data_IF_950041826351
#
_entry.id   IF_950041826351
#
_cell.length_a   1.000
_cell.length_b   1.000
_cell.length_c   1.000
_cell.angle_alpha   90.00
_cell.angle_beta   90.00
_cell.angle_gamma   90.00
#
_symmetry.space_group_name_H-M   'P 1'
#
loop_
_entity.id
_entity.type
_entity.pdbx_description
1 polymer ?
#
# COMPACT_ATOMS: atom_id res chain seq x y z
N UNK A 1 1.33 1.01 5.55
CA UNK A 1 0.27 0.49 6.75
C UNK A 1 -0.66 1.57 7.63
N UNK A 2 -0.12 2.72 7.97
CA UNK A 2 -0.39 3.84 8.41
C UNK A 2 -2.34 4.37 7.73
N UNK A 3 -2.03 4.42 6.34
CA UNK A 3 -2.84 5.07 5.61
C UNK A 3 -3.63 4.16 5.28
N UNK A 4 -3.01 2.39 4.83
CA UNK A 4 -4.42 2.17 3.99
C UNK A 4 -5.55 1.46 5.73
N UNK A 5 -4.95 1.52 7.02
CA UNK A 5 -5.75 1.09 8.27
C UNK A 5 -6.33 2.38 8.79
N UNK A 6 -6.03 3.07 8.67
CA UNK A 6 -6.68 4.45 8.84
C UNK A 6 -7.21 5.30 7.52
N UNK A 7 -7.39 4.80 6.63
CA UNK A 7 -7.85 6.35 5.42
C UNK A 7 -7.44 7.31 5.37
N UNK A 8 -6.05 7.74 6.51
CA UNK A 8 -5.73 9.04 6.40
C UNK A 8 -4.02 9.00 6.30
N UNK A 9 -3.48 10.16 4.95
CA UNK A 9 -2.05 9.51 5.05
C UNK A 9 -1.45 10.28 6.07
N UNK A 10 0.14 9.74 5.99
CA UNK A 10 0.45 9.89 6.92
C UNK A 10 1.39 11.38 6.92
N UNK A 11 0.39 12.51 7.24
CA UNK A 11 0.84 13.60 6.90
C UNK A 11 1.87 14.45 8.37
N UNK A 12 2.24 13.31 9.24
CA UNK A 12 3.25 14.28 10.24
C UNK A 12 5.14 13.87 9.62
N UNK A 13 5.46 14.89 10.26
CA UNK A 13 6.90 15.83 9.82
C UNK A 13 7.81 15.11 10.32
N UNK A 14 9.17 14.66 9.72
CA UNK A 14 10.21 13.97 10.94
C UNK A 14 10.01 12.28 11.33
N UNK A 15 8.64 12.55 11.89
CA UNK A 15 8.39 11.02 11.99
C UNK A 15 7.26 10.11 11.53
N UNK A 16 7.11 8.67 11.63
CA UNK A 16 5.77 8.14 11.21
C UNK A 16 4.82 8.52 12.67
N UNK A 17 3.30 8.45 12.20
CA UNK A 17 2.52 8.90 12.80
C UNK A 17 2.25 7.49 13.74
N UNK A 18 2.49 6.57 13.69
CA UNK A 18 3.20 4.96 14.42
C UNK A 18 3.92 5.56 15.43
N UNK A 19 4.62 6.83 15.68
CA UNK A 19 5.63 6.71 16.76
C UNK A 19 5.38 7.87 17.43
N UNK A 20 4.17 7.98 17.11
CA UNK A 20 3.84 9.38 17.91
C UNK A 20 2.34 8.72 19.03
N UNK A 21 2.42 8.64 20.23
CA UNK A 21 1.54 7.72 21.08
C UNK A 21 0.05 8.66 20.79
N UNK A 22 -0.15 9.91 20.67
CA UNK A 22 -1.18 10.51 20.66
C UNK A 22 -1.55 10.14 19.48
N UNK A 23 -1.10 9.65 17.90
CA UNK A 23 -1.35 9.34 16.80
C UNK A 23 -2.08 8.11 16.89
N UNK A 24 -1.75 7.50 17.97
CA UNK A 24 -1.84 5.64 17.98
C UNK A 24 -3.88 5.35 17.89
N UNK A 25 -4.19 6.10 18.44
CA UNK A 25 -5.48 5.93 18.64
C UNK A 25 -6.17 6.83 17.46
N UNK A 26 -6.74 5.78 16.87
CA UNK A 26 -7.60 5.80 15.56
C UNK A 26 -8.27 4.85 15.45
N UNK A 27 -9.84 5.68 14.77
CA UNK A 27 -10.93 4.68 13.78
C UNK A 27 -10.46 4.04 12.92
N UNK A 28 -11.00 2.50 13.17
CA UNK A 28 -11.05 1.91 11.48
C UNK A 28 -11.90 1.52 10.88
N UNK A 29 -11.85 1.10 10.15
CA UNK A 29 -13.27 0.92 9.34
C UNK A 29 -12.99 -1.15 9.46
N UNK A 30 -11.80 -1.20 9.46
CA UNK A 30 -11.78 -2.80 10.03
C UNK A 30 -12.82 -3.62 11.36
N UNK A 31 -12.93 -2.04 12.28
CA UNK A 31 -14.33 -2.41 13.34
C UNK A 31 -15.52 -2.62 12.89
N UNK A 32 -15.76 -2.37 11.62
CA UNK A 32 -17.62 -2.13 11.16
C UNK A 32 -17.92 -3.89 10.26
N UNK A 33 -16.48 -4.20 10.15
CA UNK A 33 -16.52 -6.08 9.97
C UNK A 33 -16.92 -6.47 10.67
N UNK A 34 -18.26 -6.45 11.80
CA UNK A 34 -19.45 -7.15 12.59
C UNK A 34 -18.96 -8.66 12.37
N UNK A 35 -19.05 -9.86 13.39
CA UNK A 35 -19.18 -11.25 12.84
C UNK A 35 -18.43 -11.60 12.18
N UNK A 36 -17.23 -10.61 11.68
CA UNK A 36 -15.67 -11.48 11.22
C UNK A 36 -15.02 -11.53 11.71
N UNK A 37 -14.11 -13.00 11.74
CA UNK A 37 -12.56 -13.00 12.30
C UNK A 37 -11.67 -12.26 11.65
N UNK A 38 -11.02 -11.72 12.51
CA UNK A 38 -9.54 -10.53 12.27
C UNK A 38 -8.42 -11.22 12.33
N UNK A 39 -7.88 -11.02 11.11
CA UNK A 39 -6.66 -11.75 11.45
C UNK A 39 -5.06 -10.92 11.03
N UNK A 40 -3.94 -10.95 11.44
CA UNK A 40 -2.61 -10.12 10.81
C UNK A 40 -1.61 -11.07 10.92
N UNK A 41 -0.76 -11.13 9.82
CA UNK A 41 0.00 -11.96 9.59
C UNK A 41 0.98 -11.36 9.59
N UNK A 42 2.35 -11.20 9.92
CA UNK A 42 3.79 -10.75 9.77
C UNK A 42 4.97 -11.57 9.87
N UNK A 43 5.89 -12.19 9.43
CA UNK A 43 6.83 -12.72 9.30
C UNK A 43 8.15 -12.30 9.79
N UNK A 44 7.91 -11.04 10.66
CA UNK A 44 8.91 -10.82 11.85
C UNK A 44 8.19 -10.25 12.54
N UNK A 45 9.07 -9.19 13.57
CA UNK A 45 8.74 -8.35 14.84
C UNK A 45 8.04 -7.61 14.36
N UNK A 46 6.79 -7.77 14.93
CA UNK A 46 5.52 -6.07 14.65
C UNK A 46 5.78 -4.95 15.80
N UNK A 47 6.96 -5.18 16.25
CA UNK A 47 7.61 -4.09 16.91
C UNK A 47 8.53 -2.82 16.02
N UNK A 48 8.66 -3.53 14.75
CA UNK A 48 9.23 -2.77 14.01
C UNK A 48 8.53 -1.13 13.32
N UNK A 49 8.21 0.16 13.74
CA UNK A 49 7.44 1.22 13.53
C UNK A 49 6.21 1.12 14.18
N UNK A 50 6.69 0.46 15.66
CA UNK A 50 5.48 0.31 16.56
C UNK A 50 3.80 0.07 15.23
N UNK A 51 4.04 -0.85 14.82
CA UNK A 51 2.85 -1.55 13.65
C UNK A 51 2.30 -1.95 14.86
N UNK A 52 2.17 -2.60 16.03
CA UNK A 52 1.64 -2.91 17.34
C UNK A 52 0.57 -2.34 17.74
N UNK A 53 1.30 -1.12 17.79
CA UNK A 53 0.49 0.04 18.38
C UNK A 53 -0.90 1.01 17.37
N UNK A 54 -0.50 0.80 16.52
CA UNK A 54 -1.62 0.62 15.38
C UNK A 54 -2.48 -0.15 15.51
N UNK A 55 -2.37 -1.35 15.40
CA UNK A 55 -3.02 -2.58 15.26
C UNK A 55 -3.82 -2.71 16.28
N UNK A 56 -3.74 -2.44 17.93
CA UNK A 56 -4.34 -2.68 18.88
C UNK A 56 -5.59 -1.88 18.47
N UNK A 57 -5.77 -0.99 17.80
CA UNK A 57 -7.27 -0.12 17.30
C UNK A 57 -8.20 -1.09 16.49
N UNK A 58 -7.89 -2.30 16.60
CA UNK A 58 -8.73 -3.44 15.72
C UNK A 58 -9.35 -4.67 16.64
N UNK A 59 -10.50 -4.47 17.05
CA UNK A 59 -11.05 -5.04 17.98
C UNK A 59 -11.10 -6.76 17.47
N UNK A 60 -10.89 -7.45 18.44
CA UNK A 60 -10.46 -8.94 18.36
C UNK A 60 -9.52 -9.71 17.40
N UNK A 61 -8.66 -8.70 17.03
CA UNK A 61 -7.47 -8.85 16.29
C UNK A 61 -6.61 -10.22 16.77
N UNK A 62 -6.30 -10.70 16.19
CA UNK A 62 -5.44 -12.15 16.29
C UNK A 62 -3.96 -11.99 15.52
N UNK A 63 -3.44 -11.74 16.33
CA UNK A 63 -2.13 -11.59 15.69
C UNK A 63 -1.16 -12.84 15.61
N UNK A 64 -0.36 -13.01 14.20
CA UNK A 64 0.49 -14.53 14.11
C UNK A 64 1.92 -13.45 13.47
N UNK A 65 2.69 -13.46 14.42
CA UNK A 65 3.92 -12.84 14.10
C UNK A 65 5.36 -13.56 14.67
N UNK A 66 6.43 -12.90 14.40
CA UNK A 66 7.62 -13.89 15.03
C UNK A 66 7.12 -14.48 16.73
N UNK A 67 7.94 -15.67 16.23
CA UNK A 67 7.31 -16.68 17.53
C UNK A 67 6.15 -17.64 16.82
N UNK A 68 5.13 -17.24 16.58
CA UNK A 68 3.87 -17.40 16.55
C UNK A 68 4.17 -18.97 15.32
N UNK A 69 4.92 -18.91 14.54
CA UNK A 69 5.62 -19.79 13.44
C UNK A 69 6.17 -20.62 13.75
N UNK A 70 6.24 -22.30 13.22
CA UNK A 70 7.35 -23.12 13.26
C UNK A 70 8.40 -23.31 12.31
N UNK A 71 7.87 -22.36 10.99
CA UNK A 71 8.82 -22.21 10.22
C UNK A 71 10.33 -21.05 11.02
N UNK A 72 11.65 -21.72 10.82
CA UNK A 72 12.60 -20.59 10.85
C UNK A 72 12.69 -19.50 10.10
N UNK A 73 13.26 -18.09 10.41
CA UNK A 73 13.79 -17.06 9.88
C UNK A 73 14.39 -17.28 9.59
N UNK A 74 14.50 -16.65 7.90
CA UNK A 74 15.41 -16.77 6.56
C UNK A 74 16.18 -15.32 6.63
N UNK A 75 16.01 -14.43 7.29
CA UNK A 75 16.74 -13.13 7.23
C UNK A 75 15.92 -12.35 8.70
N UNK A 76 16.83 -11.30 8.89
CA UNK A 76 16.38 -10.39 9.62
C UNK A 76 14.66 -10.07 9.64
N UNK A 77 14.05 -10.07 8.74
CA UNK A 77 12.79 -9.66 8.15
C UNK A 77 11.76 -10.80 9.00
N UNK A 78 11.82 -11.81 8.97
CA UNK A 78 11.51 -13.29 9.36
C UNK A 78 11.55 -14.50 8.80
N UNK A 79 10.76 -15.18 8.72
CA UNK A 79 10.08 -16.34 8.07
C UNK A 79 10.00 -15.81 6.31
N UNK A 80 9.83 -16.73 5.60
CA UNK A 80 10.13 -16.56 4.30
C UNK A 80 8.01 -15.61 3.62
N UNK A 81 7.84 -14.92 2.74
CA UNK A 81 7.17 -14.42 2.38
C UNK A 81 6.46 -15.81 2.26
N UNK A 82 6.33 -16.95 1.21
CA UNK A 82 5.93 -17.87 1.01
C UNK A 82 5.64 -18.85 2.21
N UNK A 83 6.40 -18.72 3.27
CA UNK A 83 5.50 -19.35 4.30
C UNK A 83 4.45 -18.65 5.21
N UNK A 84 4.93 -17.40 4.79
CA UNK A 84 3.85 -16.34 5.73
C UNK A 84 2.72 -16.89 5.09
N UNK A 85 2.32 -16.79 3.83
CA UNK A 85 1.57 -16.85 2.94
C UNK A 85 0.60 -18.54 3.19
N UNK A 86 1.38 -19.57 3.26
CA UNK A 86 0.94 -20.78 3.52
C UNK A 86 0.65 -20.86 5.04
N UNK A 87 1.34 -19.99 6.02
CA UNK A 87 0.58 -20.17 7.63
C UNK A 87 -0.77 -19.47 7.16
N UNK A 88 -0.91 -18.32 6.65
CA UNK A 88 -1.94 -17.70 6.71
C UNK A 88 -2.92 -18.58 5.98
N UNK A 89 -3.13 -19.25 5.39
CA UNK A 89 -3.78 -20.61 4.37
C UNK A 89 -4.17 -21.49 5.26
N UNK A 90 -2.93 -22.03 6.37
CA UNK A 90 -3.61 -22.92 7.25
C UNK A 90 -4.90 -22.09 8.27
N UNK A 91 -4.75 -21.08 8.10
CA UNK A 91 -5.47 -20.67 9.27
C UNK A 91 -6.55 -20.44 9.19
N UNK A 92 -6.92 -19.57 7.47
CA UNK A 92 -7.75 -19.57 6.98
C UNK A 92 -8.70 -20.92 6.33
N UNK A 93 -8.32 -22.03 6.29
CA UNK A 93 -9.17 -23.16 5.73
C UNK A 93 -9.86 -23.88 6.81
N UNK A 94 -9.55 -23.27 7.77
CA UNK A 94 -10.27 -23.69 9.48
C UNK A 94 -11.64 -22.46 9.84
N UNK A 95 -11.53 -21.70 9.21
CA UNK A 95 -11.94 -20.61 9.74
C UNK A 95 -14.12 -21.01 8.83
N UNK A 96 -14.45 -20.96 9.74
CA UNK A 96 -16.06 -21.50 9.44
C UNK A 96 -17.12 -19.86 9.66
N UNK A 97 -16.64 -18.85 10.07
CA UNK A 97 -17.15 -17.17 9.90
C UNK A 97 -16.30 -16.44 9.07
N UNK A 98 -16.86 -15.29 8.31
CA UNK A 98 -16.20 -14.57 7.19
C UNK A 98 -15.44 -14.03 8.11
N UNK A 99 -14.38 -13.90 7.72
CA UNK A 99 -12.61 -13.16 8.04
C UNK A 99 -12.33 -12.26 7.32
N UNK A 100 -11.64 -11.19 7.78
CA UNK A 100 -11.50 -9.66 7.68
C UNK A 100 -9.55 -10.26 7.94
N UNK A 101 -8.44 -10.19 6.92
CA UNK A 101 -7.11 -11.04 7.42
C UNK A 101 -5.95 -9.61 6.50
N UNK A 102 -4.94 -9.16 7.42
CA UNK A 102 -3.99 -8.53 6.70
C UNK A 102 -2.40 -9.16 6.95
N UNK A 103 -2.15 -9.40 5.68
CA UNK A 103 -0.76 -10.13 5.67
C UNK A 103 0.32 -9.20 5.20
N UNK A 104 0.98 -8.53 5.82
CA UNK A 104 1.92 -8.16 5.55
C UNK A 104 3.38 -8.65 4.72
N UNK A 105 4.07 -8.73 3.85
CA UNK A 105 5.00 -9.29 3.56
C UNK A 105 6.26 -8.42 3.76
N UNK A 106 7.57 -9.24 3.76
CA UNK A 106 8.67 -8.57 4.05
C UNK A 106 10.02 -8.59 3.15
N UNK A 107 9.68 -9.66 2.28
CA UNK A 107 10.72 -10.54 1.78
C UNK A 107 10.93 -9.71 0.71
N UNK A 108 10.49 -8.63 0.20
CA UNK A 108 11.24 -7.92 -1.06
C UNK A 108 12.03 -6.40 0.02
N UNK A 109 12.28 -6.68 0.96
CA UNK A 109 13.22 -5.83 1.87
C UNK A 109 14.56 -5.51 1.65
N UNK A 110 15.48 -4.78 1.45
CA UNK A 110 16.68 -5.07 1.83
C UNK A 110 17.99 -5.69 3.00
N UNK A 111 18.14 -6.52 3.17
CA UNK A 111 19.26 -7.14 2.15
C UNK A 111 18.34 -8.14 1.67
N UNK A 112 18.57 -8.15 -0.16
CA UNK A 112 17.61 -8.94 -1.01
C UNK A 112 18.12 -9.80 -1.40
N UNK A 113 19.82 -9.99 -1.11
CA UNK A 113 20.41 -11.21 -1.49
C UNK A 113 19.79 -12.44 -0.72
N UNK A 114 19.20 -12.34 0.28
CA UNK A 114 18.68 -13.30 1.71
C UNK A 114 16.99 -13.10 1.43
N UNK A 115 16.40 -12.68 0.77
CA UNK A 115 15.09 -12.86 0.57
C UNK A 115 14.41 -13.84 0.17
N UNK A 116 15.53 -15.04 -0.31
CA UNK A 116 14.69 -15.84 -1.29
C UNK A 116 14.91 -17.20 -0.28
N UNK A 117 14.19 -18.33 -0.05
CA UNK A 117 14.37 -19.11 0.81
C UNK A 117 14.98 -20.07 0.06
N UNK A 118 15.95 -20.72 1.02
CA UNK A 118 17.17 -21.73 0.51
C UNK A 118 16.21 -23.06 -0.52
N UNK A 119 15.00 -23.81 0.76
CA UNK A 119 14.19 -24.89 0.09
C UNK A 119 13.53 -24.54 -0.89
N UNK A 120 13.61 -23.06 -1.62
CA UNK A 120 12.60 -23.05 -2.67
C UNK A 120 13.37 -23.07 -3.43
N UNK A 121 14.19 -24.43 -4.36
CA UNK A 121 14.70 -25.18 -5.50
C UNK A 121 13.90 -25.04 -6.82
N UNK A 122 12.58 -24.83 -6.69
CA UNK A 122 11.84 -24.60 -8.57
C UNK A 122 11.85 -23.41 -8.32
N UNK A 123 12.62 -21.92 -7.59
CA UNK A 123 12.76 -21.02 -7.70
C UNK A 123 13.78 -20.54 -8.82
N UNK A 124 13.64 -20.04 -9.91
CA UNK A 124 14.74 -19.82 -11.01
C UNK A 124 14.91 -18.07 -10.56
N UNK A 125 16.14 -17.90 -10.69
CA UNK A 125 16.57 -16.74 -10.03
C UNK A 125 16.92 -16.82 -11.99
N UNK A 126 16.76 -14.94 -12.35
CA UNK A 126 17.30 -14.91 -13.47
C UNK A 126 18.52 -14.08 -13.15
N UNK A 127 19.66 -14.13 -14.01
CA UNK A 127 20.74 -13.29 -14.40
C UNK A 127 20.57 -12.13 -15.28
N UNK A 128 20.55 -10.99 -15.34
CA UNK A 128 20.11 -9.60 -16.14
C UNK A 128 21.24 -9.30 -15.74
N UNK A 129 21.78 -8.00 -17.05
CA UNK A 129 22.79 -7.13 -17.02
C UNK A 129 22.51 -6.30 -16.33
N UNK A 130 23.50 -5.49 -15.20
CA UNK A 130 23.35 -3.98 -14.73
C UNK A 130 22.12 -2.87 -15.85
N UNK A 131 22.38 -2.62 -17.08
CA UNK A 131 21.96 -1.88 -17.68
C UNK A 131 20.70 -1.83 -18.29
N UNK A 132 20.03 -3.36 -18.49
CA UNK A 132 18.65 -3.23 -18.45
C UNK A 132 17.95 -3.58 -17.64
N UNK A 133 18.07 -3.71 -16.28
CA UNK A 133 17.32 -3.79 -14.77
C UNK A 133 17.40 -2.20 -14.15
N UNK A 134 18.46 -1.54 -14.57
CA UNK A 134 18.48 0.01 -14.03
C UNK A 134 17.48 0.96 -15.08
N UNK A 135 17.12 0.84 -15.86
CA UNK A 135 16.05 1.47 -16.68
C UNK A 135 14.70 1.19 -16.42
N UNK A 136 14.57 -0.12 -15.65
CA UNK A 136 12.97 -0.21 -15.42
C UNK A 136 12.76 -0.43 -13.54
N UNK A 137 13.47 0.42 -13.31
CA UNK A 137 13.24 1.24 -11.86
C UNK A 137 14.33 -0.05 -10.95
N UNK A 138 15.05 -0.65 -11.48
CA UNK A 138 16.01 -1.99 -10.67
C UNK A 138 17.13 -1.35 -10.34
N UNK A 139 17.77 -1.59 -8.86
CA UNK A 139 19.59 -1.44 -9.21
C UNK A 139 19.83 -2.04 -9.19
N UNK A 140 19.85 -3.33 -8.91
CA UNK A 140 21.00 -4.56 -8.78
C UNK A 140 19.92 -5.99 -9.09
N UNK A 141 20.49 -7.47 -9.38
CA UNK A 141 19.86 -8.52 -9.75
C UNK A 141 18.89 -8.85 -8.36
N UNK A 142 19.73 -9.00 -7.50
CA UNK A 142 19.23 -9.32 -5.86
C UNK A 142 17.94 -8.81 -5.98
N UNK A 143 17.87 -7.18 -5.88
CA UNK A 143 16.04 -6.58 -6.03
C UNK A 143 15.28 -6.67 -6.89
N UNK A 144 15.83 -7.03 -8.23
CA UNK A 144 14.94 -7.80 -9.08
C UNK A 144 14.64 -9.44 -9.11
N UNK A 145 15.45 -10.31 -8.54
CA UNK A 145 15.62 -11.54 -8.10
C UNK A 145 14.38 -11.61 -6.63
N UNK A 146 14.67 -10.85 -5.44
CA UNK A 146 13.50 -10.80 -4.72
C UNK A 146 12.34 -10.34 -4.99
N UNK A 147 12.01 -9.41 -5.84
CA UNK A 147 10.74 -8.91 -6.31
C UNK A 147 9.91 -9.93 -7.34
N UNK A 148 10.68 -10.68 -8.10
CA UNK A 148 10.36 -11.92 -8.78
C UNK A 148 9.81 -13.22 -8.04
N UNK A 149 10.31 -13.04 -6.34
CA UNK A 149 9.98 -14.38 -5.76
C UNK A 149 8.58 -13.87 -4.82
N UNK A 150 8.88 -12.24 -4.55
CA UNK A 150 7.07 -12.51 -4.31
C UNK A 150 6.42 -12.54 -5.00
N UNK A 151 6.58 -12.24 -6.30
CA UNK A 151 5.45 -13.02 -7.13
C UNK A 151 5.09 -14.36 -7.52
N UNK A 152 6.15 -14.97 -7.14
CA UNK A 152 6.55 -16.51 -7.06
C UNK A 152 5.56 -16.99 -5.16
N UNK A 153 5.77 -16.51 -4.24
CA UNK A 153 5.03 -16.68 -3.10
C UNK A 153 3.71 -16.48 -3.29
N UNK A 154 3.14 -14.82 -4.11
CA UNK A 154 2.03 -14.89 -3.96
C UNK A 154 1.18 -15.98 -4.95
N UNK A 155 2.22 -16.59 -6.13
CA UNK A 155 1.73 -17.56 -6.51
C UNK A 155 1.37 -19.22 -6.09
N UNK A 156 2.33 -19.69 -5.01
CA UNK A 156 2.29 -20.44 -4.22
C UNK A 156 1.38 -20.28 -3.23
N UNK A 157 0.80 -19.22 -2.94
CA UNK A 157 -0.22 -18.93 -1.93
C UNK A 157 -1.51 -19.12 -2.29
N UNK A 158 -1.84 -18.45 -4.21
CA UNK A 158 -2.88 -18.76 -4.61
C UNK A 158 -3.24 -20.21 -5.15
N UNK A 159 -2.42 -20.96 -5.50
CA UNK A 159 -2.80 -21.91 -5.60
C UNK A 159 -3.10 -22.89 -4.39
N UNK A 160 -2.93 -22.70 -3.40
CA UNK A 160 -2.69 -23.63 -1.77
C UNK A 160 -4.47 -23.21 -1.77
N UNK A 161 -4.40 -21.72 -2.23
CA UNK A 161 -6.15 -21.19 -1.59
C UNK A 161 -7.40 -22.16 -2.36
N UNK A 162 -6.69 -21.94 -3.76
CA UNK A 162 -7.55 -22.63 -4.69
C UNK A 162 -8.32 -23.86 -4.08
N UNK A 163 -7.66 -24.39 -3.63
CA UNK A 163 -8.02 -25.77 -2.87
C UNK A 163 -8.96 -25.82 -2.05
N UNK A 164 -9.10 -24.30 -1.05
CA UNK A 164 -9.72 -24.27 0.19
C UNK A 164 -11.62 -23.84 -0.35
N UNK A 165 -12.11 -23.90 0.93
CA UNK A 165 -13.67 -23.53 0.31
C UNK A 165 -13.78 -22.39 0.65
N UNK A 166 -12.65 -21.77 1.40
CA UNK A 166 -13.23 -19.87 1.20
C UNK A 166 -12.81 -19.22 -0.28
N UNK A 167 -12.04 -20.12 -1.08
CA UNK A 167 -11.37 -19.28 -1.84
C UNK A 167 -12.66 -18.48 -2.88
N UNK A 168 -13.51 -19.51 -3.27
CA UNK A 168 -14.61 -18.82 -4.50
C UNK A 168 -15.39 -17.61 -3.37
N UNK A 169 -15.27 -17.23 -2.23
CA UNK A 169 -16.13 -16.49 -1.29
C UNK A 169 -15.44 -15.42 -0.82
N UNK A 170 -13.84 -15.07 -1.38
CA UNK A 170 -13.22 -14.44 -0.57
C UNK A 170 -12.75 -13.18 -1.86
N UNK A 171 -12.56 -12.07 -1.53
CA UNK A 171 -12.02 -10.35 -2.23
C UNK A 171 -10.28 -10.58 -1.81
N UNK A 172 -9.40 -11.13 -2.38
CA UNK A 172 -7.95 -11.23 -2.23
C UNK A 172 -7.64 -9.60 -2.82
N UNK A 173 -7.12 -8.79 -2.16
CA UNK A 173 -6.31 -7.33 -2.48
C UNK A 173 -4.84 -7.82 -2.42
N UNK A 174 -4.34 -6.89 -3.33
CA UNK A 174 -2.55 -6.93 -3.65
C UNK A 174 -2.50 -5.18 -3.89
N UNK A 175 -1.73 -5.16 -2.92
CA UNK A 175 -0.95 -3.67 -2.94
C UNK A 175 0.45 -3.52 -2.62
N UNK A 176 1.38 -2.74 -3.28
CA UNK A 176 2.44 -2.14 -2.20
C UNK A 176 2.27 -1.01 -1.51
N UNK A 177 3.13 -1.18 -0.30
CA UNK A 177 3.37 -0.41 0.18
C UNK A 177 4.17 0.87 -0.19
N UNK A 178 5.05 0.95 -1.09
CA UNK A 178 5.98 1.82 -2.01
C UNK A 178 6.17 1.20 -3.27
N UNK A 179 7.02 1.87 -4.20
CA UNK A 179 7.54 1.37 -5.69
C UNK A 179 8.98 0.83 -5.33
N UNK A 180 9.10 1.27 -6.60
CA UNK A 180 11.36 0.79 -6.45
C UNK A 180 11.26 2.27 -6.49
N UNK A 181 12.77 2.91 -5.93
CA UNK A 181 13.59 4.12 -6.60
C UNK A 181 14.51 3.85 -7.20
N UNK A 182 14.35 3.61 -8.46
CA UNK A 182 15.26 3.13 -9.54
C UNK A 182 15.15 3.89 -10.73
N UNK A 183 16.02 4.09 -11.80
CA UNK A 183 15.37 4.97 -12.86
C UNK A 183 14.41 3.85 -14.04
N UNK A 184 13.35 4.28 -14.58
CA UNK A 184 12.43 4.00 -14.89
C UNK A 184 11.59 4.60 -16.26
N UNK A 185 12.61 4.65 -16.76
CA UNK A 185 12.62 5.54 -18.29
C UNK A 185 12.10 5.03 -19.32
N UNK A 186 12.27 3.54 -19.28
CA UNK A 186 12.00 2.71 -19.97
C UNK A 186 9.92 2.33 -19.70
N UNK A 187 9.70 2.73 -18.59
CA UNK A 187 8.50 2.29 -18.31
C UNK A 187 7.93 3.46 -18.16
N UNK A 188 8.14 4.97 -18.20
CA UNK A 188 7.61 6.10 -17.45
C UNK A 188 8.12 7.43 -17.97
N UNK A 189 7.49 8.59 -17.96
CA UNK A 189 7.82 9.22 -18.61
C UNK A 189 9.49 10.26 -17.42
N UNK A 190 10.22 10.68 -18.19
CA UNK A 190 10.79 11.23 -17.62
C UNK A 190 11.01 11.98 -16.34
N UNK A 191 9.84 12.42 -16.07
CA UNK A 191 9.80 13.40 -14.63
C UNK A 191 9.26 12.17 -13.47
N UNK A 192 8.87 10.72 -13.96
CA UNK A 192 8.29 9.79 -12.73
C UNK A 192 10.17 9.58 -11.99
N UNK A 193 10.71 9.57 -12.47
CA UNK A 193 11.83 9.35 -12.05
C UNK A 193 12.82 10.32 -11.61
N UNK A 194 12.23 11.65 -12.19
CA UNK A 194 13.17 12.96 -11.71
C UNK A 194 12.56 13.25 -10.62
N UNK A 195 11.04 12.94 -10.45
CA UNK A 195 10.58 13.46 -8.77
C UNK A 195 10.25 12.03 -8.38
N UNK A 196 11.03 10.90 -8.23
CA UNK A 196 10.80 10.25 -7.37
C UNK A 196 9.54 9.37 -7.23
N UNK A 197 8.68 9.60 -8.46
CA UNK A 197 7.14 9.02 -8.37
C UNK A 197 6.80 7.86 -8.53
N UNK A 198 7.93 7.03 -9.04
CA UNK A 198 8.18 5.22 -9.29
C UNK A 198 8.42 5.16 -7.82
N UNK A 199 8.82 5.49 -6.73
CA UNK A 199 8.46 5.27 -5.40
C UNK A 199 7.35 4.94 -4.60
N UNK A 200 6.07 6.43 -5.07
CA UNK A 200 4.95 6.65 -4.55
C UNK A 200 3.97 5.61 -5.27
N UNK A 201 4.69 4.85 -6.63
CA UNK A 201 3.45 4.54 -7.43
C UNK A 201 3.56 2.68 -7.16
N UNK A 202 2.05 2.16 -6.74
CA UNK A 202 2.48 0.99 -6.39
C UNK A 202 1.00 0.63 -7.21
N UNK A 203 0.93 -0.69 -7.80
CA UNK A 203 -0.24 -1.57 -8.73
C UNK A 203 -1.03 -1.97 -7.16
N UNK A 204 -2.11 -1.62 -7.20
CA UNK A 204 -3.75 -2.43 -6.39
C UNK A 204 -4.55 -3.17 -7.28
N UNK A 205 -4.61 -4.44 -6.68
CA UNK A 205 -5.39 -5.52 -7.57
C UNK A 205 -6.30 -6.13 -6.96
N UNK A 206 -7.74 -6.13 -7.09
CA UNK A 206 -9.03 -6.98 -6.39
C UNK A 206 -8.86 -7.98 -7.05
N UNK A 207 -9.11 -9.16 -6.86
CA UNK A 207 -9.24 -10.46 -7.27
C UNK A 207 -10.03 -11.73 -6.90
N UNK A 208 -11.53 -11.02 -7.21
CA UNK A 208 -12.22 -12.10 -6.89
C UNK A 208 -12.88 -12.64 -8.05
N UNK A 209 -12.93 -13.81 -8.38
CA UNK A 209 -13.01 -14.33 -10.04
C UNK A 209 -14.43 -15.04 -10.37
N UNK A 210 -15.15 -15.01 -9.01
CA UNK A 210 -16.51 -15.28 -8.74
C UNK A 210 -17.33 -14.64 -8.87
N UNK A 211 -16.46 -12.87 -8.16
CA UNK A 211 -17.64 -11.78 -7.69
C UNK A 211 -17.86 -10.51 -8.69
N UNK A 212 -16.20 -10.44 -9.27
CA UNK A 212 -15.95 -9.38 -9.98
C UNK A 212 -15.62 -9.87 -11.22
N UNK A 213 -16.03 -8.68 -12.52
CA UNK A 213 -15.14 -8.77 -13.69
C UNK A 213 -13.82 -8.49 -13.69
N UNK A 214 -13.22 -9.04 -14.89
CA UNK A 214 -12.18 -8.39 -14.78
C UNK A 214 -11.70 -6.93 -15.75
N UNK A 215 -11.24 -5.97 -15.07
CA UNK A 215 -10.92 -4.72 -15.92
C UNK A 215 -10.13 -3.76 -15.98
N UNK A 216 -9.45 -3.21 -16.50
CA UNK A 216 -8.59 -2.30 -16.03
C UNK A 216 -8.96 -1.20 -15.72
N UNK A 217 -7.97 -0.42 -14.74
CA UNK A 217 -8.66 1.14 -14.45
C UNK A 217 -7.06 2.09 -14.16
N UNK A 218 -7.83 3.15 -14.64
CA UNK A 218 -6.17 4.02 -15.04
C UNK A 218 -6.57 5.09 -14.15
N UNK A 219 -7.65 5.30 -13.13
CA UNK A 219 -7.23 6.54 -12.42
C UNK A 219 -6.92 6.78 -11.93
N UNK A 220 -6.58 7.71 -11.04
CA UNK A 220 -5.63 8.16 -10.09
C UNK A 220 -6.06 7.62 -8.83
N UNK A 221 -5.82 6.70 -7.80
CA UNK A 221 -6.32 6.23 -6.82
C UNK A 221 -5.15 6.22 -5.46
N UNK A 222 -5.39 6.40 -4.00
CA UNK A 222 -4.71 6.17 -2.94
C UNK A 222 -4.86 4.75 -2.64
N UNK A 223 -3.58 4.71 -1.51
CA UNK A 223 -4.19 3.31 -0.75
C UNK A 223 -5.02 3.45 0.87
N UNK A 224 -5.40 5.30 0.75
CA UNK A 224 -6.43 5.04 1.93
C UNK A 224 -8.04 4.79 1.14
N UNK A 225 -8.09 4.84 -0.16
CA UNK A 225 -9.35 4.56 -0.36
C UNK A 225 -9.61 2.64 -0.69
N UNK A 226 -8.55 2.10 -0.04
CA UNK A 226 -8.58 0.47 -0.43
C UNK A 226 -9.65 -0.31 0.87
N UNK A 227 -9.56 0.35 2.30
CA UNK A 227 -10.53 -0.10 3.09
C UNK A 227 -12.23 0.10 2.84
N UNK A 228 -12.29 1.37 2.80
CA UNK A 228 -13.45 2.01 1.96
C UNK A 228 -14.27 1.27 0.53
N UNK A 229 -13.21 0.38 -0.13
CA UNK A 229 -14.00 -0.21 -1.17
C UNK A 229 -13.89 -1.20 -0.58
N UNK A 230 -12.67 -2.28 -0.16
CA UNK A 230 -13.25 -3.54 0.31
C UNK A 230 -14.62 -3.50 1.05
N UNK A 231 -15.07 -2.56 2.19
CA UNK A 231 -15.96 -2.74 2.72
C UNK A 231 -17.38 -2.39 2.53
N UNK A 232 -17.63 -1.69 0.66
CA UNK A 232 -18.12 -1.02 -0.33
C UNK A 232 -18.32 -2.48 -1.00
N UNK A 233 -17.39 -3.58 -1.41
CA UNK A 233 -17.60 -4.66 -2.30
C UNK A 233 -17.80 -5.99 -1.30
N UNK A 234 -17.76 -5.77 0.23
CA UNK A 234 -18.17 -6.66 1.02
C UNK A 234 -19.52 -6.66 1.31
N UNK A 235 -19.69 -5.24 1.11
CA UNK A 235 -21.74 -4.95 1.82
C UNK A 235 -21.67 -4.89 2.70
N UNK A 236 -20.21 -4.29 3.59
CA UNK A 236 -20.77 -3.51 4.94
C UNK A 236 -20.69 -2.29 5.33
N UNK A 237 -22.10 -1.69 6.11
CA UNK A 237 -21.98 -0.44 6.26
C UNK A 237 -21.10 -0.09 7.44
N UNK A 238 -20.39 1.29 7.09
CA UNK A 238 -19.46 1.68 7.88
C UNK A 238 -19.64 3.49 7.79
N UNK A 239 -19.22 3.57 9.22
CA UNK A 239 -18.88 5.41 8.78
C UNK A 239 -17.62 5.64 8.15
N UNK A 240 -17.75 6.49 7.20
CA UNK A 240 -16.06 7.10 7.01
C UNK A 240 -15.97 8.06 7.44
N UNK A 241 -15.27 8.25 8.54
CA UNK A 241 -14.10 9.42 9.22
C UNK A 241 -13.04 9.72 8.56
N UNK A 242 -12.69 9.27 7.19
CA UNK A 242 -11.43 9.40 6.76
C UNK A 242 -11.35 10.10 5.52
N UNK A 243 -10.66 10.24 4.59
CA UNK A 243 -10.41 10.85 3.61
C UNK A 243 -9.99 10.52 2.49
N UNK A 244 -9.84 8.57 2.67
CA UNK A 244 -10.18 7.59 1.33
C UNK A 244 -12.01 7.48 1.19
N UNK A 245 -11.76 6.87 0.23
CA UNK A 245 -13.05 6.83 -0.42
C UNK A 245 -13.34 5.53 -1.14
N UNK A 246 -14.45 4.99 -1.57
CA UNK A 246 -14.98 3.49 -2.19
C UNK A 246 -14.77 4.07 -3.84
N UNK A 247 -13.87 3.54 -4.51
CA UNK A 247 -13.38 3.47 -5.83
C UNK A 247 -14.23 3.19 -6.35
N UNK A 248 -15.59 2.17 -6.56
CA UNK A 248 -16.73 1.49 -6.99
C UNK A 248 -17.98 2.32 -6.83
N UNK A 249 -17.88 3.44 -6.29
CA UNK A 249 -19.02 4.50 -6.28
C UNK A 249 -19.12 5.36 -7.25
N UNK A 250 -20.15 4.95 -7.72
CA UNK A 250 -20.93 5.82 -8.95
C UNK A 250 -20.37 7.53 -9.39
N UNK A 251 -20.64 8.18 -8.27
CA UNK A 251 -20.51 9.27 -7.90
C UNK A 251 -19.22 9.71 -8.02
N UNK A 252 -19.37 10.78 -9.18
CA UNK A 252 -18.23 11.40 -10.10
C UNK A 252 -17.38 12.09 -8.66
N UNK A 253 -16.49 11.73 -8.55
CA UNK A 253 -15.14 12.51 -7.96
C UNK A 253 -13.93 12.81 -8.91
N UNK A 254 -12.85 13.95 -8.00
CA UNK A 254 -11.90 14.14 -8.72
C UNK A 254 -10.94 13.20 -8.39
N UNK A 255 -10.16 12.23 -8.96
CA UNK A 255 -9.29 11.16 -9.46
C UNK A 255 -7.86 12.18 -8.81
N UNK A 256 -7.31 11.70 -7.74
CA UNK A 256 -5.88 12.00 -6.86
C UNK A 256 -5.34 11.41 -6.00
N UNK A 257 -4.10 11.68 -5.79
CA UNK A 257 -2.97 11.32 -4.85
C UNK A 257 -2.53 12.30 -4.22
N UNK A 258 -2.65 12.04 -2.71
CA UNK A 258 -1.68 13.15 -2.29
C UNK A 258 -0.54 11.93 -1.31
N UNK A 259 0.51 12.76 -1.87
CA UNK A 259 1.71 13.07 -1.39
C UNK A 259 2.35 13.45 -0.80
N UNK A 260 3.18 12.58 0.72
CA UNK A 260 3.80 13.03 1.33
C UNK A 260 4.90 12.36 1.87
N UNK A 261 6.27 13.53 2.66
CA UNK A 261 7.47 13.11 3.00
C UNK A 261 8.03 13.23 4.18
N UNK A 262 9.06 12.68 4.99
CA UNK A 262 9.54 12.97 6.21
C UNK A 262 10.40 13.99 6.12
N UNK A 263 10.38 14.65 5.05
CA UNK A 263 11.44 15.67 4.65
C UNK A 263 10.76 17.12 4.83
N UNK A 264 9.35 16.98 4.79
CA UNK A 264 8.35 18.40 4.37
C UNK A 264 7.73 18.33 3.07
N UNK A 265 7.83 17.37 2.00
CA UNK A 265 7.85 17.73 0.65
C UNK A 265 5.98 17.55 0.61
N UNK A 266 5.42 18.04 0.48
CA UNK A 266 3.91 17.59 0.17
C UNK A 266 3.51 17.73 -1.32
N UNK A 267 2.61 17.11 -1.97
CA UNK A 267 2.62 16.98 -3.18
C UNK A 267 1.22 16.46 -3.93
N UNK A 268 0.23 16.79 -4.84
CA UNK A 268 -0.59 16.40 -5.28
C UNK A 268 -0.64 15.56 -6.89
N UNK A 269 -0.91 14.12 -7.25
CA UNK A 269 -0.79 13.77 -8.14
C UNK A 269 -2.41 13.27 -8.78
N UNK A 270 -2.38 13.96 -10.22
CA UNK A 270 -3.79 13.76 -10.70
C UNK A 270 -3.26 13.10 -11.99
N UNK A 271 -4.45 12.77 -12.81
CA UNK A 271 -4.00 11.68 -14.05
C UNK A 271 -3.36 12.74 -14.81
N UNK A 272 -3.06 14.19 -15.09
CA UNK A 272 -2.76 14.71 -16.17
C UNK A 272 -1.16 16.02 -15.49
N UNK A 273 -0.90 16.08 -13.65
CA UNK A 273 -0.68 16.93 -13.44
C UNK A 273 -0.19 16.29 -11.88
N UNK A 274 1.52 16.87 -12.20
CA UNK A 274 1.89 16.90 -10.56
C UNK A 274 2.68 17.93 -10.12
N UNK A 275 1.57 18.22 -8.82
CA UNK A 275 2.08 19.44 -8.17
C UNK A 275 2.68 18.99 -6.83
N UNK A 276 4.02 19.89 -6.38
CA UNK A 276 4.64 19.27 -5.73
C UNK A 276 5.39 20.95 -4.73
N UNK A 277 5.46 20.52 -3.61
CA UNK A 277 6.25 21.70 -2.89
C UNK A 277 6.44 21.45 -1.79
N UNK A 278 7.70 22.14 -0.85
CA UNK A 278 8.62 21.77 0.62
C UNK A 278 7.82 23.06 1.34
N UNK A 279 7.09 22.21 2.45
CA UNK A 279 6.78 23.09 3.52
C UNK A 279 7.58 24.24 4.10
N UNK A 280 8.60 23.92 3.91
CA UNK A 280 9.46 24.97 4.56
C UNK A 280 9.85 26.07 3.97
N UNK A 281 9.64 25.84 2.71
CA UNK A 281 10.51 26.74 1.41
C UNK A 281 9.31 27.03 0.53
N UNK A 282 9.51 28.29 -0.20
CA UNK A 282 8.23 28.97 -0.78
C UNK A 282 8.71 28.27 -2.16
N UNK A 283 9.33 27.42 -2.86
CA UNK A 283 9.23 26.45 -3.97
C UNK A 283 8.01 25.74 -4.43
N UNK A 284 7.30 26.20 -5.57
CA UNK A 284 5.94 25.59 -5.68
C UNK A 284 6.63 24.88 -7.27
N UNK A 285 6.18 23.27 -7.26
CA UNK A 285 6.60 23.04 -8.55
C UNK A 285 5.21 22.70 -9.76
N UNK A 286 5.20 22.52 -10.90
CA UNK A 286 3.77 22.20 -11.47
C UNK A 286 4.49 21.17 -12.63
N UNK A 287 3.98 19.65 -12.83
CA UNK A 287 4.83 18.89 -13.91
C UNK A 287 3.51 18.34 -14.43
N UNK A 288 3.95 18.30 -15.89
CA UNK A 288 2.74 17.52 -16.39
C UNK A 288 3.20 15.66 -16.30
N UNK A 289 1.93 14.88 -15.99
CA UNK A 289 2.31 13.40 -15.99
C UNK A 289 2.48 13.05 -17.67
N UNK A 290 2.46 13.35 -18.13
CA UNK A 290 2.45 12.69 -19.72
C UNK A 290 3.11 13.47 -20.52
N UNK A 291 3.95 13.15 -21.58
CA UNK A 291 4.77 14.26 -22.53
C UNK A 291 3.77 14.90 -23.61
N UNK A 292 2.45 14.55 -23.75
CA UNK A 292 1.85 14.79 -24.81
C UNK A 292 0.70 16.24 -24.23
N UNK A 293 0.65 16.44 -23.34
CA UNK A 293 0.20 17.65 -22.26
C UNK A 293 0.73 18.92 -22.38
N UNK A 294 0.35 19.67 -23.13
CA UNK A 294 0.90 20.92 -23.43
C UNK A 294 -0.11 21.89 -22.38
N UNK A 295 0.21 22.86 -22.32
CA UNK A 295 -0.26 24.07 -21.34
C UNK A 295 0.08 25.42 -21.43
N UNK A 296 -0.59 26.41 -21.85
CA UNK A 296 0.28 27.73 -22.04
C UNK A 296 0.56 28.11 -20.52
N UNK A 297 1.24 29.22 -20.07
CA UNK A 297 1.62 29.89 -19.25
C UNK A 297 0.49 29.97 -18.04
N UNK A 298 -0.31 30.66 -18.83
CA UNK A 298 -1.76 31.19 -17.67
C UNK A 298 -2.64 29.55 -17.46
N UNK A 299 -2.43 28.95 -18.43
CA UNK A 299 -3.05 27.58 -17.79
C UNK A 299 -2.54 26.83 -16.64
N UNK A 300 -1.05 27.06 -16.54
CA UNK A 300 -0.17 26.57 -15.64
C UNK A 300 0.06 27.36 -14.19
N UNK A 301 -0.08 28.46 -14.18
CA UNK A 301 -0.55 29.47 -13.09
C UNK A 301 -1.64 29.12 -12.72
N UNK A 302 -2.90 29.17 -13.46
CA UNK A 302 -4.16 28.38 -12.80
C UNK A 302 -3.98 27.51 -12.04
N UNK A 303 -3.86 26.18 -12.75
CA UNK A 303 -3.25 24.53 -12.54
C UNK A 303 -2.96 24.99 -10.82
N UNK A 304 -1.59 25.19 -10.84
CA UNK A 304 -0.76 25.66 -9.96
C UNK A 304 -1.07 25.93 -8.73
N UNK A 305 -2.00 27.21 -8.63
CA UNK A 305 -2.75 27.77 -7.66
C UNK A 305 -3.54 26.90 -7.58
N UNK A 306 -4.58 26.65 -7.82
CA UNK A 306 -5.76 25.56 -7.74
C UNK A 306 -5.21 24.54 -6.81
N UNK A 307 -3.90 23.34 -7.45
CA UNK A 307 -3.18 23.23 -6.86
C UNK A 307 -2.46 22.89 -5.68
N UNK A 308 -1.58 24.04 -5.24
CA UNK A 308 -1.42 24.39 -4.22
C UNK A 308 -2.38 24.42 -3.01
N UNK A 309 -3.54 25.35 -3.23
CA UNK A 309 -4.66 25.69 -2.55
C UNK A 309 -5.38 24.50 -1.91
N UNK A 310 -5.55 23.39 -2.96
CA UNK A 310 -5.83 22.10 -2.70
C UNK A 310 -5.10 20.95 -1.72
N UNK A 311 -3.69 20.85 -2.62
CA UNK A 311 -2.78 20.21 -1.23
C UNK A 311 -2.41 20.76 0.12
N UNK A 312 -2.47 22.07 0.12
CA UNK A 312 -2.28 22.52 1.56
C UNK A 312 -3.57 22.15 2.93
N UNK A 313 -5.24 22.64 1.70
CA UNK A 313 -6.18 21.97 2.62
C UNK A 313 -6.05 20.86 3.06
N UNK A 314 -6.04 19.79 1.69
CA UNK A 314 -6.00 18.46 2.32
C UNK A 314 -4.49 17.90 3.02
N UNK A 315 -3.62 17.97 3.37
CA UNK A 315 -1.96 18.47 4.41
C UNK A 315 -2.72 18.59 5.61
N UNK A 316 -3.56 19.94 5.64
CA UNK A 316 -3.86 20.89 7.24
C UNK A 316 -5.09 19.49 7.56
N UNK A 317 -5.86 19.17 6.61
CA UNK A 317 -6.84 18.16 7.27
C UNK A 317 -6.88 16.84 7.30
N UNK A 318 -5.77 15.97 6.90
CA UNK A 318 -4.59 14.98 7.53
C UNK A 318 -3.90 14.94 8.66
N UNK A 319 -3.67 16.27 8.83
CA UNK A 319 -2.57 16.20 10.18
C UNK A 319 -4.06 16.37 11.35
N UNK A 320 -5.16 17.30 10.93
CA UNK A 320 -6.33 17.52 12.17
C UNK A 320 -6.85 16.10 12.42
N UNK A 321 -7.20 14.97 11.21
CA UNK A 321 -7.49 14.03 11.48
C UNK A 321 -6.80 12.67 12.21
N UNK A 322 -5.02 12.89 11.84
CA UNK A 322 -4.68 12.13 12.70
C UNK A 322 -4.34 12.28 14.08
N UNK A 323 -4.47 13.66 14.60
CA UNK A 323 -4.78 13.51 16.21
C UNK A 323 -6.49 13.69 16.43
N UNK A 324 -7.29 13.22 15.82
CA UNK A 324 -8.66 13.55 16.14
C UNK A 324 -9.80 12.39 15.67
N UNK A 325 -9.33 11.62 14.89
CA UNK A 325 -10.08 10.31 14.58
C UNK A 325 -9.53 9.17 14.97
N UNK A 326 -10.38 9.36 16.26
CA UNK A 326 -10.29 8.61 17.63
C UNK A 326 -11.07 7.36 17.69
N UNK A 327 -10.38 6.26 17.56
CA UNK A 327 -11.42 5.09 18.27
C UNK A 327 -12.49 5.28 19.30
N UNK A 328 -13.90 5.40 18.59
CA UNK A 328 -15.25 5.09 19.73
C UNK A 328 -15.45 6.40 20.30
N UNK A 329 -15.33 7.54 18.99
CA UNK A 329 -16.22 8.93 18.64
C UNK A 329 -17.36 8.81 17.55
#
# INVERSE_FOLDING_TARGET
>A
MFAILTGIPDAQLFKFSTRIPEALDQHTIVNDFKGYEKFYFLGGSPSFNNFEGILKNINGLQMHTEGSFSEQPINVWGISDKDLYLEANKVFKKQTKPFFAYIQTAGNHHPYDKSIAPEDTDFVKIDKEKAVLKNYGFRNEAEFNAFRYSDYCIQKFMEAAKKESYFTNTIFVFVGDHGVAGNATEMYPEVWTQQSLTNEHVPLLFYAPTLLKAEKREEVVSQIDILPTIAGLAHISYTNTTLGRDLLDTNKRNDFAFITSTTGTIGMVTDSFYFVRNINFPDEQLFTMRNDIKVTPEQSDSIKKALSAFTSAYFETAKYLIMNNKKGK
#
